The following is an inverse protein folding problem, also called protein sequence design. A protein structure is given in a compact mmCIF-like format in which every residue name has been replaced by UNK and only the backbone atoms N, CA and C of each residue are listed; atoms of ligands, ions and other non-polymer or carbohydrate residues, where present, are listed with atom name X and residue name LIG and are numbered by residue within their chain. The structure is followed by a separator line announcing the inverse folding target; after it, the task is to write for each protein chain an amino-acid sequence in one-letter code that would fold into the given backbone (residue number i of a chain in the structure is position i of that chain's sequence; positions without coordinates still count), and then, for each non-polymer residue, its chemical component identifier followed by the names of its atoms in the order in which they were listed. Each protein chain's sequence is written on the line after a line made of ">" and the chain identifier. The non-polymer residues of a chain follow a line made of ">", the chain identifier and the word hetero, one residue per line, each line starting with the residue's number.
data_IF_850522924987
#
_entry.id   IF_850522924987
#
_cell.length_a   1.000
_cell.length_b   1.000
_cell.length_c   1.000
_cell.angle_alpha   90.00
_cell.angle_beta   90.00
_cell.angle_gamma   90.00
#
_symmetry.space_group_name_H-M   'P 1'
#
loop_
_entity.id
_entity.type
_entity.pdbx_description
1 polymer ?
#
# COMPACT_ATOMS: atom_id res chain seq x y z
N UNK A 1 20.67 40.04 10.23
CA UNK A 1 20.76 38.76 10.36
C UNK A 1 19.75 38.16 10.36
N UNK A 2 19.26 37.49 9.21
CA UNK A 2 17.83 37.04 9.57
C UNK A 2 17.78 35.43 9.98
N UNK A 3 17.20 35.22 10.84
CA UNK A 3 17.18 34.05 11.62
C UNK A 3 16.14 33.06 11.12
N UNK A 4 16.55 32.34 10.17
CA UNK A 4 15.91 31.49 9.73
C UNK A 4 15.31 30.47 10.66
N UNK A 5 14.26 30.59 11.06
CA UNK A 5 13.64 29.65 11.94
C UNK A 5 13.70 28.16 11.78
N UNK A 6 13.43 27.54 12.60
CA UNK A 6 14.00 25.56 13.27
C UNK A 6 12.74 25.34 12.76
N UNK A 7 12.96 24.72 11.50
CA UNK A 7 11.83 23.61 11.19
C UNK A 7 11.19 22.87 12.32
N UNK A 8 10.27 22.70 12.58
CA UNK A 8 9.53 22.12 13.27
C UNK A 8 9.53 20.30 12.91
N UNK A 9 10.48 20.03 13.77
CA UNK A 9 10.95 18.50 13.78
C UNK A 9 9.70 17.55 14.22
N UNK A 10 8.87 16.82 13.09
CA UNK A 10 7.76 16.17 13.24
C UNK A 10 7.65 15.20 14.32
N UNK A 11 6.86 14.74 15.40
CA UNK A 11 6.71 14.46 16.49
C UNK A 11 6.40 13.06 16.29
N UNK A 12 8.05 12.00 16.43
CA UNK A 12 7.84 10.82 16.27
C UNK A 12 6.40 9.83 17.45
N UNK A 13 5.29 9.02 16.66
CA UNK A 13 4.30 8.71 17.44
C UNK A 13 3.45 8.20 16.74
N UNK A 14 3.04 9.26 15.45
CA UNK A 14 1.38 9.37 15.00
C UNK A 14 1.77 7.91 13.53
N UNK A 15 3.08 7.69 13.22
CA UNK A 15 3.07 6.66 12.10
C UNK A 15 4.04 5.41 12.51
N UNK A 16 3.94 5.33 13.89
CA UNK A 16 4.88 4.49 13.96
C UNK A 16 4.43 3.20 14.64
N UNK A 17 2.63 3.06 14.59
CA UNK A 17 2.03 2.28 14.70
C UNK A 17 1.15 1.66 13.41
N UNK A 18 1.34 1.80 12.64
CA UNK A 18 0.56 1.28 11.16
C UNK A 18 1.67 0.36 10.52
N UNK A 19 1.61 -0.80 10.66
CA UNK A 19 2.12 -1.60 9.83
C UNK A 19 2.52 -0.90 8.01
N UNK A 20 3.91 -0.35 7.78
CA UNK A 20 4.02 0.04 6.68
C UNK A 20 3.30 -0.42 5.26
N UNK A 21 3.04 -1.40 5.91
CA UNK A 21 2.21 -2.47 4.31
C UNK A 21 0.69 -2.13 4.63
N UNK A 22 -0.10 -1.48 5.22
CA UNK A 22 -1.62 -1.26 5.30
C UNK A 22 -1.97 -0.30 4.25
N UNK A 23 -3.21 -1.09 3.47
CA UNK A 23 -3.86 -0.31 2.40
C UNK A 23 -3.93 1.12 3.07
N UNK A 24 -3.62 1.83 2.61
CA UNK A 24 -3.67 3.40 2.57
C UNK A 24 -5.17 3.82 2.20
N UNK A 25 -6.07 4.24 3.76
CA UNK A 25 -7.19 4.90 3.61
C UNK A 25 -7.63 5.89 2.35
N UNK A 26 -8.41 5.93 1.33
CA UNK A 26 -9.08 6.74 0.87
C UNK A 26 -9.43 8.19 1.26
N UNK A 27 -8.61 9.42 0.84
CA UNK A 27 -9.09 11.01 1.44
C UNK A 27 -10.09 11.08 1.46
N UNK A 28 -11.35 11.46 2.35
CA UNK A 28 -12.38 11.82 2.00
C UNK A 28 -12.13 12.80 1.37
N UNK A 29 -11.65 13.95 1.25
CA UNK A 29 -11.34 15.15 0.46
C UNK A 29 -11.67 15.17 -1.48
N UNK A 30 -11.36 13.58 -1.82
CA UNK A 30 -11.97 13.19 -3.12
C UNK A 30 -12.79 13.47 -3.74
N UNK A 31 -13.36 13.57 -4.78
CA UNK A 31 -14.00 13.49 -5.17
C UNK A 31 -14.86 12.15 -5.76
N UNK A 32 -16.18 12.13 -6.21
CA UNK A 32 -16.50 10.40 -6.53
C UNK A 32 -15.79 9.98 -7.94
N UNK A 33 -15.48 10.41 -8.46
CA UNK A 33 -14.73 9.71 -9.48
C UNK A 33 -13.58 9.64 -9.45
N UNK A 34 -12.39 10.67 -8.71
CA UNK A 34 -11.26 10.22 -8.15
C UNK A 34 -11.08 8.84 -7.32
N UNK A 35 -12.08 8.85 -6.34
CA UNK A 35 -12.72 7.80 -5.50
C UNK A 35 -12.75 6.08 -5.98
N UNK A 36 -13.79 6.54 -7.21
CA UNK A 36 -13.54 5.53 -7.77
C UNK A 36 -12.34 5.13 -8.37
N UNK A 37 -11.80 5.55 -8.98
CA UNK A 37 -10.34 5.69 -9.63
C UNK A 37 -9.30 4.88 -8.60
N UNK A 38 -9.21 5.71 -7.26
CA UNK A 38 -8.41 5.04 -6.22
C UNK A 38 -8.96 3.64 -5.68
N UNK A 39 -10.06 3.26 -5.89
CA UNK A 39 -10.71 2.25 -5.83
C UNK A 39 -9.89 0.89 -6.52
N UNK A 40 -9.86 1.59 -7.73
CA UNK A 40 -9.16 0.70 -9.04
C UNK A 40 -7.95 0.86 -8.82
N UNK A 41 -6.77 1.51 -8.40
CA UNK A 41 -5.57 1.49 -8.21
C UNK A 41 -5.00 1.07 -7.38
N UNK A 42 -5.45 1.34 -5.73
CA UNK A 42 -5.21 0.96 -4.22
C UNK A 42 -5.11 -0.68 -4.24
N UNK A 43 -6.05 -1.59 -4.73
CA UNK A 43 -5.86 -2.33 -4.31
C UNK A 43 -4.94 -3.55 -4.99
N UNK A 44 -5.07 -3.10 -6.37
CA UNK A 44 -4.07 -4.05 -6.76
C UNK A 44 -2.44 -3.36 -6.81
N UNK A 45 -1.94 -2.52 -6.74
CA UNK A 45 -1.10 -2.12 -6.38
C UNK A 45 -0.75 -1.75 -5.06
N UNK A 46 -1.15 -2.15 -3.95
CA UNK A 46 -0.79 -2.17 -2.48
C UNK A 46 -0.85 -3.76 -2.55
N UNK A 47 -1.57 -5.10 -3.33
CA UNK A 47 -1.30 -6.75 -3.50
C UNK A 47 0.25 -6.89 -4.09
N UNK A 48 0.43 -6.04 -4.87
CA UNK A 48 2.36 -5.48 -5.58
C UNK A 48 3.11 -5.01 -4.58
N UNK A 49 2.70 -4.53 -3.57
CA UNK A 49 3.79 -4.63 -2.60
C UNK A 49 4.52 -2.58 -3.23
N UNK A 50 3.47 -2.18 -4.25
CA UNK A 50 4.54 -1.19 -4.55
C UNK A 50 3.63 -0.01 -3.53
N UNK A 51 2.66 0.02 -3.44
CA UNK A 51 1.88 1.00 -2.57
C UNK A 51 2.07 0.85 -1.27
N UNK A 52 2.58 1.92 -0.33
CA UNK A 52 2.81 1.84 0.81
C UNK A 52 1.85 3.18 1.85
N UNK A 53 1.98 3.29 2.65
CA UNK A 53 1.52 4.21 3.96
C UNK A 53 2.05 5.74 3.39
N UNK A 54 3.40 5.78 2.95
CA UNK A 54 3.46 7.30 2.41
C UNK A 54 3.07 7.46 1.03
N UNK A 55 2.55 7.20 0.16
CA UNK A 55 2.45 7.32 -1.24
C UNK A 55 0.83 7.54 -1.25
N UNK A 56 0.10 7.73 -0.17
CA UNK A 56 -1.21 8.17 -0.01
C UNK A 56 -1.20 9.21 -0.81
N UNK A 57 -0.45 9.75 -0.24
CA UNK A 57 -0.77 11.27 -0.33
C UNK A 57 -0.26 11.70 -2.31
N UNK A 58 0.74 10.91 -2.53
CA UNK A 58 0.95 11.07 -4.26
C UNK A 58 -0.27 10.18 -4.94
N UNK A 59 -0.66 9.28 -4.77
CA UNK A 59 -1.83 8.67 -5.29
C UNK A 59 -3.06 9.71 -5.09
N UNK A 60 -3.39 10.29 -4.16
CA UNK A 60 -4.44 10.99 -4.17
C UNK A 60 -4.63 11.96 -5.02
N UNK A 61 -3.51 12.50 -5.20
CA UNK A 61 -3.14 13.62 -6.04
C UNK A 61 -3.49 13.00 -7.12
N UNK A 62 -2.63 12.02 -7.97
CA UNK A 62 -3.03 10.98 -9.19
C UNK A 62 -4.77 11.14 -9.35
N UNK A 63 -5.45 10.53 -8.60
CA UNK A 63 -6.99 10.48 -8.62
C UNK A 63 -7.47 11.51 -8.75
N UNK A 64 -7.53 13.16 -8.18
CA UNK A 64 -7.36 14.18 -8.22
C UNK A 64 -7.14 14.81 -9.56
N UNK A 65 -6.16 14.45 -10.31
CA UNK A 65 -5.89 14.89 -11.58
C UNK A 65 -6.74 13.81 -12.66
N UNK A 66 -6.95 13.12 -12.05
CA UNK A 66 -7.79 11.71 -13.25
C UNK A 66 -8.98 12.55 -13.07
N UNK A 67 -9.52 12.83 -12.46
CA UNK A 67 -10.71 13.44 -12.02
C UNK A 67 -10.98 15.16 -13.20
N UNK A 68 -10.09 15.41 -12.70
CA UNK A 68 -10.71 16.81 -13.51
C UNK A 68 -9.88 16.21 -15.34
N UNK A 69 -9.09 15.70 -15.76
CA UNK A 69 -8.75 14.88 -17.10
C UNK A 69 -10.14 14.26 -17.31
N UNK A 70 -10.94 13.58 -16.81
CA UNK A 70 -12.02 13.06 -17.39
C UNK A 70 -12.90 14.47 -17.58
N UNK A 71 -13.49 15.17 -16.84
CA UNK A 71 -14.22 16.29 -17.06
C UNK A 71 -13.82 17.20 -18.30
N UNK A 72 -12.41 17.11 -18.05
CA UNK A 72 -11.89 18.46 -19.47
C UNK A 72 -12.19 17.25 -20.30
N UNK A 73 -12.27 16.07 -20.97
CA UNK A 73 -12.37 15.33 -22.17
C UNK A 73 -13.76 15.77 -22.41
N UNK A 74 -15.14 15.03 -21.29
CA UNK A 74 -16.15 14.86 -21.62
C UNK A 74 -16.55 16.46 -21.72
N UNK A 75 -16.13 17.46 -21.29
CA UNK A 75 -16.40 18.74 -21.94
C UNK A 75 -15.52 18.89 -24.04
N UNK A 76 -14.71 18.14 -23.95
CA UNK A 76 -14.13 18.18 -25.21
C UNK A 76 -15.11 17.77 -26.51
N UNK A 77 -15.91 16.74 -26.06
CA UNK A 77 -16.68 16.11 -26.62
C UNK A 77 -17.88 17.11 -27.19
N UNK A 78 -18.20 18.00 -26.36
CA UNK A 78 -19.65 19.07 -26.71
C UNK A 78 -18.90 20.47 -27.38
N UNK A 79 -17.65 20.56 -26.82
CA UNK A 79 -17.35 21.97 -27.23
C UNK A 79 -16.33 22.12 -28.40
N UNK A 80 -15.71 22.78 -29.63
CA UNK A 80 -14.98 22.87 -30.10
C UNK A 80 -13.50 22.91 -29.87
N UNK A 81 -12.34 22.42 -30.17
CA UNK A 81 -11.23 22.39 -29.87
C UNK A 81 -10.15 23.99 -30.22
N UNK A 82 -10.95 24.33 -31.19
CA UNK A 82 -10.62 25.50 -31.15
C UNK A 82 -11.43 26.69 -31.44
N UNK A 83 -11.81 27.73 -30.36
CA UNK A 83 -12.74 28.71 -30.21
C UNK A 83 -12.38 30.34 -31.38
N UNK A 84 -13.13 30.41 -32.10
CA UNK A 84 -12.91 31.94 -32.66
C UNK A 84 -13.31 33.46 -31.43
N UNK A 85 -12.28 34.13 -31.03
CA UNK A 85 -12.15 35.16 -30.87
C UNK A 85 -13.23 36.03 -31.69
N UNK A 86 -14.07 37.32 -30.63
CA UNK A 86 -14.67 38.70 -31.49
C UNK A 86 -13.71 39.10 -32.38
N UNK A 87 -12.22 39.25 -32.38
CA UNK A 87 -11.20 39.63 -32.91
C UNK A 87 -11.04 38.82 -34.14
N UNK A 88 -11.48 37.86 -34.43
CA UNK A 88 -11.07 37.05 -35.45
C UNK A 88 -9.97 35.83 -35.44
N UNK A 89 -9.29 36.04 -34.49
CA UNK A 89 -8.05 34.84 -34.33
C UNK A 89 -8.60 33.57 -33.60
N UNK A 90 -8.06 32.76 -33.91
CA UNK A 90 -8.65 31.37 -33.64
C UNK A 90 -7.62 30.57 -32.26
N UNK A 91 -8.09 30.68 -31.09
CA UNK A 91 -7.56 30.58 -29.54
C UNK A 91 -8.05 28.72 -29.32
N UNK A 92 -7.06 28.16 -28.57
CA UNK A 92 -7.00 26.85 -28.32
C UNK A 92 -8.45 26.60 -27.12
N UNK A 93 -9.28 26.29 -26.70
CA UNK A 93 -10.13 25.52 -26.21
C UNK A 93 -9.44 25.68 -24.40
N UNK A 94 -9.84 26.63 -23.43
CA UNK A 94 -9.24 26.10 -22.35
C UNK A 94 -9.12 24.35 -21.46
N UNK A 95 -10.32 23.42 -22.16
CA UNK A 95 -10.79 22.18 -21.80
C UNK A 95 -8.77 21.68 -22.10
N UNK A 96 -8.96 21.83 -23.41
CA UNK A 96 -7.56 21.28 -24.25
C UNK A 96 -6.16 21.35 -23.09
N UNK A 97 -5.89 22.82 -22.53
CA UNK A 97 -5.13 23.30 -22.01
C UNK A 97 -5.02 22.68 -20.31
N UNK A 98 -6.14 22.32 -19.88
CA UNK A 98 -6.73 21.50 -18.37
C UNK A 98 -6.26 20.40 -18.70
N UNK A 99 -6.53 19.52 -19.95
CA UNK A 99 -6.53 17.78 -20.03
C UNK A 99 -5.39 17.47 -20.31
N UNK A 100 -4.60 18.51 -21.22
CA UNK A 100 -3.18 18.42 -21.88
C UNK A 100 -2.36 18.40 -20.40
N UNK A 101 -2.76 19.81 -19.56
CA UNK A 101 -1.69 19.72 -18.27
C UNK A 101 -2.16 18.71 -17.41
N UNK A 102 -2.96 18.17 -16.78
CA UNK A 102 -3.47 16.92 -15.73
C UNK A 102 -2.94 15.51 -16.56
N UNK A 103 -2.59 15.66 -17.14
CA UNK A 103 -2.05 14.40 -18.54
C UNK A 103 -0.74 14.19 -18.22
N UNK A 104 0.01 15.51 -18.08
CA UNK A 104 1.74 15.84 -17.64
C UNK A 104 1.68 15.31 -16.31
N UNK A 105 1.04 16.03 -15.58
CA UNK A 105 0.46 15.75 -13.72
C UNK A 105 0.80 14.00 -13.77
N UNK A 106 -0.21 13.50 -14.12
CA UNK A 106 -0.58 12.44 -13.89
C UNK A 106 0.90 11.10 -14.29
N UNK A 107 1.49 11.40 -15.08
CA UNK A 107 2.66 11.13 -16.16
C UNK A 107 3.28 11.06 -15.17
N UNK A 108 3.87 12.06 -14.26
CA UNK A 108 4.78 12.72 -13.09
C UNK A 108 4.29 11.76 -11.85
N UNK A 109 3.48 11.73 -11.96
CA UNK A 109 2.73 10.61 -10.02
C UNK A 109 2.89 9.48 -10.76
N UNK A 110 2.58 9.16 -11.90
CA UNK A 110 3.21 7.60 -12.15
C UNK A 110 4.53 7.31 -12.40
N UNK A 111 5.59 8.24 -12.79
CA UNK A 111 6.86 8.23 -12.41
C UNK A 111 7.00 8.01 -10.95
N UNK A 112 6.96 8.92 -10.37
CA UNK A 112 6.96 9.12 -8.69
C UNK A 112 6.75 7.27 -8.16
N UNK A 113 5.48 6.94 -8.54
CA UNK A 113 4.87 5.84 -7.76
C UNK A 113 5.46 4.58 -8.17
N UNK A 114 6.32 4.37 -9.31
CA UNK A 114 7.10 3.43 -9.62
C UNK A 114 6.46 2.44 -10.79
N UNK A 115 5.35 3.01 -11.23
CA UNK A 115 4.29 2.64 -12.13
C UNK A 115 4.82 2.36 -13.59
N UNK A 116 5.43 3.00 -13.91
CA UNK A 116 5.98 3.10 -15.59
C UNK A 116 7.19 1.96 -15.70
N UNK A 117 7.09 1.27 -16.79
CA UNK A 117 8.33 0.20 -16.59
C UNK A 117 9.54 0.53 -16.54
N UNK A 118 10.16 1.83 -17.07
CA UNK A 118 11.57 2.20 -16.45
C UNK A 118 11.17 2.27 -15.17
N UNK A 119 10.42 2.59 -14.58
CA UNK A 119 10.10 3.16 -12.95
C UNK A 119 10.61 1.53 -12.18
N UNK A 120 9.72 0.58 -12.89
CA UNK A 120 9.86 -0.92 -12.26
C UNK A 120 11.08 -1.42 -12.54
N UNK A 121 11.90 -0.96 -13.13
CA UNK A 121 13.54 -2.06 -13.94
C UNK A 121 14.37 -1.12 -12.69
N UNK A 122 13.91 0.05 -11.81
CA UNK A 122 15.04 0.41 -10.75
C UNK A 122 14.43 -0.06 -9.53
N UNK A 123 13.65 -0.59 -9.33
CA UNK A 123 13.49 -1.37 -8.20
C UNK A 123 14.58 -2.52 -7.81
N UNK A 124 15.13 -2.97 -6.84
CA UNK A 124 15.69 -3.78 -6.42
C UNK A 124 14.79 -4.72 -6.07
N UNK A 125 14.40 -5.90 -6.71
CA UNK A 125 13.50 -7.27 -6.59
C UNK A 125 13.77 -7.43 -4.81
N UNK A 126 12.33 -7.18 -4.56
CA UNK A 126 12.30 -7.11 -3.36
C UNK A 126 12.44 -9.02 -3.02
N UNK A 127 13.45 -9.84 -2.81
CA UNK A 127 13.78 -10.65 -2.66
C UNK A 127 13.10 -11.21 -1.19
N UNK A 128 11.75 -11.92 -1.58
CA UNK A 128 11.02 -12.73 -0.69
C UNK A 128 12.15 -13.16 0.15
N UNK A 129 12.59 -13.11 1.88
CA UNK A 129 13.52 -13.92 2.72
C UNK A 129 13.01 -15.43 2.37
N UNK A 130 13.87 -16.06 1.20
CA UNK A 130 13.24 -17.84 1.50
C UNK A 130 13.17 -18.23 3.00
N UNK A 131 12.49 -18.81 3.23
CA UNK A 131 12.42 -19.96 4.12
C UNK A 131 13.78 -20.24 4.63
N UNK A 132 14.16 -19.56 5.38
CA UNK A 132 15.55 -19.99 6.26
C UNK A 132 15.20 -21.48 6.66
N UNK A 133 15.70 -22.96 5.97
CA UNK A 133 15.41 -24.14 6.79
C UNK A 133 15.75 -23.68 8.54
N UNK A 134 14.70 -24.02 8.96
CA UNK A 134 14.63 -24.33 10.61
C UNK A 134 15.63 -25.34 10.84
N UNK A 135 17.07 -25.05 11.03
CA UNK A 135 17.40 -26.14 11.49
C UNK A 135 17.05 -26.37 13.38
N UNK A 136 16.39 -27.44 12.77
CA UNK A 136 15.99 -28.05 14.30
C UNK A 136 17.28 -28.36 14.84
N UNK A 137 17.55 -28.00 15.93
CA UNK A 137 18.59 -28.64 16.40
C UNK A 137 17.46 -29.57 17.58
N UNK A 138 17.47 -30.89 17.52
CA UNK A 138 17.50 -31.91 18.72
C UNK A 138 18.21 -31.99 19.97
N UNK A 139 18.09 -31.32 20.88
CA UNK A 139 19.42 -31.73 21.89
C UNK A 139 18.38 -32.83 22.74
N UNK A 140 19.46 -34.12 22.33
CA UNK A 140 19.24 -35.23 22.97
C UNK A 140 20.24 -35.32 24.64
N UNK A 141 19.33 -34.75 25.66
CA UNK A 141 19.77 -34.94 27.04
C UNK A 141 20.00 -36.86 27.10
N UNK A 142 21.69 -36.76 26.81
CA UNK A 142 21.68 -38.28 27.29
C UNK A 142 21.91 -38.00 29.06
N UNK A 143 20.28 -38.33 30.06
CA UNK A 143 20.81 -38.68 30.95
C UNK A 143 22.13 -40.09 31.22
N UNK A 144 23.03 -39.46 31.96
CA UNK A 144 24.05 -40.61 32.57
C UNK A 144 22.99 -41.51 34.17
N UNK A 145 22.64 -42.28 33.53
CA UNK A 145 22.21 -42.72 34.81
C UNK A 145 23.44 -43.95 35.16
N UNK A 146 23.66 -43.40 36.78
CA UNK A 146 24.51 -43.94 37.57
C UNK A 146 24.14 -43.69 38.79
N UNK A 147 22.60 -44.47 39.40
CA UNK A 147 22.67 -45.23 40.50
C UNK A 147 23.26 -44.29 42.16
N UNK A 148 22.30 -43.28 42.75
CA UNK A 148 22.26 -44.17 44.46
C UNK A 148 21.88 -42.59 45.14
N UNK A 149 20.35 -43.01 45.81
CA UNK A 149 20.06 -42.58 47.21
C UNK A 149 19.42 -41.58 46.99
N UNK A 150 17.94 -42.38 47.11
CA UNK A 150 16.62 -41.73 47.36
C UNK A 150 16.14 -40.35 48.24
N UNK A 151 15.43 -39.93 48.03
CA UNK A 151 14.03 -39.20 48.54
C UNK A 151 12.92 -38.63 47.88
N UNK A 152 12.00 -39.65 47.82
CA UNK A 152 10.90 -39.52 46.93
C UNK A 152 10.06 -37.91 46.98
N UNK A 153 9.95 -37.69 45.60
CA UNK A 153 8.68 -37.02 45.82
C UNK A 153 7.72 -37.31 44.68
N UNK A 154 6.56 -37.48 45.91
CA UNK A 154 5.72 -37.86 44.80
C UNK A 154 4.49 -37.08 44.03
N UNK A 155 4.56 -37.75 42.46
CA UNK A 155 3.88 -37.00 40.82
C UNK A 155 2.44 -37.67 41.41
N UNK A 156 1.60 -36.64 42.41
CA UNK A 156 0.02 -37.20 41.95
C UNK A 156 -0.46 -37.55 40.40
N UNK A 157 -0.58 -38.65 40.18
CA UNK A 157 -1.31 -39.01 39.15
C UNK A 157 -2.48 -38.67 39.25
N UNK A 158 -3.04 -37.90 38.31
CA UNK A 158 -4.77 -37.74 38.34
C UNK A 158 -5.06 -38.16 36.41
N UNK A 159 -5.49 -39.42 36.51
CA UNK A 159 -6.13 -40.18 35.07
C UNK A 159 -7.37 -38.94 35.05
N UNK A 160 -7.50 -38.70 33.73
CA UNK A 160 -8.99 -38.48 33.08
C UNK A 160 -8.52 -38.30 31.82
N UNK A 161 -8.59 -39.30 31.00
CA UNK A 161 -9.33 -40.14 29.91
C UNK A 161 -10.39 -38.62 29.11
N UNK A 162 -10.42 -39.24 27.99
CA UNK A 162 -11.40 -38.94 26.64
C UNK A 162 -11.90 -37.64 26.73
N UNK A 163 -12.36 -37.04 25.34
CA UNK A 163 -13.40 -36.80 24.33
C UNK A 163 -12.90 -35.53 23.47
N UNK A 164 -12.72 -36.01 22.37
CA UNK A 164 -13.18 -35.14 20.98
C UNK A 164 -12.79 -36.35 19.71
N UNK A 165 -14.01 -37.27 19.24
CA UNK A 165 -13.76 -37.58 18.27
C UNK A 165 -14.95 -37.20 17.60
N UNK A 166 -15.68 -36.79 17.20
CA UNK A 166 -17.01 -36.60 16.39
C UNK A 166 -17.37 -35.73 15.28
N UNK A 167 -17.43 -35.57 14.14
CA UNK A 167 -18.08 -36.59 13.02
C UNK A 167 -18.31 -36.29 11.69
N UNK A 168 -18.00 -36.70 10.81
CA UNK A 168 -18.41 -36.58 9.27
C UNK A 168 -18.22 -37.93 8.44
N UNK A 169 -19.08 -38.44 8.20
CA UNK A 169 -19.24 -39.59 7.78
C UNK A 169 -21.64 -39.00 7.44
N UNK A 170 -21.67 -38.89 6.47
CA UNK A 170 -23.25 -39.08 5.71
C UNK A 170 -23.57 -38.34 4.66
N UNK A 171 -23.05 -39.03 3.37
CA UNK A 171 -23.45 -39.20 2.67
C UNK A 171 -22.63 -39.76 1.32
#
# INVERSE_FOLDING_TARGET
>A
MSRRGRKPVPRAGTLASTPLGALPRCPSHLCAVARKEWRRLATPLHEAGILTLADRGALAAYCQAWARWVEAEDRLKTTPMLLKTPSGYAQQSPWLSIANKQLELMGRYMSELGLTPVARERLPEQVSQGTQPLTVVRVLFRGDDDTAAGRGLRCHRREQRTHCDAQSELN
#
